data_IF_728480744886
#
_entry.id   IF_728480744886
#
_cell.length_a   1.000
_cell.length_b   1.000
_cell.length_c   1.000
_cell.angle_alpha   90.00
_cell.angle_beta   90.00
_cell.angle_gamma   90.00
#
_symmetry.space_group_name_H-M   'P 1'
#
loop_
_entity.id
_entity.type
_entity.pdbx_description
1 polymer ?
#
# COMPACT_ATOMS: atom_id res chain seq x y z
N UNK A 1 -8.01 -19.61 -29.74
CA UNK A 1 -7.07 -18.45 -28.18
C UNK A 1 -7.92 -19.42 -26.98
N UNK A 2 -6.80 -19.16 -26.18
CA UNK A 2 -7.45 -19.41 -25.07
C UNK A 2 -8.56 -18.70 -24.35
N UNK A 3 -10.26 -18.99 -23.98
CA UNK A 3 -10.53 -18.15 -23.32
C UNK A 3 -10.56 -17.14 -21.66
N UNK A 4 -11.65 -16.28 -21.29
CA UNK A 4 -10.85 -15.91 -20.03
C UNK A 4 -11.56 -17.13 -18.93
N UNK A 5 -12.14 -17.42 -18.71
CA UNK A 5 -12.64 -19.23 -18.46
C UNK A 5 -11.49 -19.77 -18.10
N UNK A 6 -10.48 -20.46 -19.04
CA UNK A 6 -9.50 -21.82 -19.73
C UNK A 6 -8.49 -20.70 -18.61
N UNK A 7 -7.94 -19.16 -19.04
CA UNK A 7 -7.09 -18.81 -18.69
C UNK A 7 -6.97 -18.85 -16.82
N UNK A 8 -8.27 -18.66 -16.89
CA UNK A 8 -8.31 -18.30 -14.89
C UNK A 8 -8.31 -20.01 -14.60
N UNK A 9 -8.69 -21.38 -15.25
CA UNK A 9 -8.87 -22.52 -14.99
C UNK A 9 -7.54 -23.21 -14.87
N UNK A 10 -6.57 -22.82 -16.02
CA UNK A 10 -5.28 -23.00 -15.50
C UNK A 10 -4.40 -22.11 -14.95
N UNK A 11 -4.27 -21.50 -14.58
CA UNK A 11 -3.51 -20.17 -13.10
C UNK A 11 -3.42 -21.24 -12.48
N UNK A 12 -2.52 -22.01 -11.96
CA UNK A 12 -1.80 -22.37 -10.72
C UNK A 12 -0.94 -21.28 -9.81
N UNK A 13 -1.56 -21.47 -9.02
CA UNK A 13 -0.74 -20.54 -7.50
C UNK A 13 -0.45 -21.25 -5.75
N UNK A 14 -0.40 -22.30 -6.23
CA UNK A 14 -0.13 -23.65 -5.12
C UNK A 14 0.50 -22.83 -3.64
N UNK A 15 0.89 -21.86 -3.46
CA UNK A 15 1.58 -21.40 -2.75
C UNK A 15 0.96 -19.60 -2.16
N UNK A 16 -0.15 -19.72 -2.58
CA UNK A 16 -1.17 -18.28 -2.54
C UNK A 16 -2.39 -18.86 -2.00
N UNK A 17 -2.81 -18.20 -0.61
CA UNK A 17 -3.87 -18.42 -0.01
C UNK A 17 -4.86 -17.97 -0.78
N UNK A 18 -4.88 -17.10 -1.82
CA UNK A 18 -5.72 -16.44 -2.38
C UNK A 18 -5.24 -16.30 -3.68
N UNK A 19 -5.16 -17.56 -4.03
CA UNK A 19 -4.79 -17.91 -5.85
C UNK A 19 -5.94 -17.82 -6.82
N UNK A 20 -7.24 -18.12 -6.40
CA UNK A 20 -8.05 -17.68 -7.38
C UNK A 20 -8.22 -16.26 -7.82
N UNK A 21 -8.33 -15.21 -6.37
CA UNK A 21 -8.68 -13.77 -6.42
C UNK A 21 -7.40 -12.91 -6.96
N UNK A 22 -6.01 -14.11 -6.74
CA UNK A 22 -4.94 -13.20 -7.26
C UNK A 22 -4.80 -13.46 -9.09
N UNK A 23 -5.40 -14.41 -9.33
CA UNK A 23 -5.54 -14.70 -10.93
C UNK A 23 -6.46 -13.69 -11.74
N UNK A 24 -7.89 -13.28 -11.26
CA UNK A 24 -8.41 -12.52 -11.00
C UNK A 24 -8.13 -11.08 -11.35
N UNK A 25 -7.23 -10.58 -10.55
CA UNK A 25 -6.90 -9.72 -10.53
C UNK A 25 -6.13 -9.10 -11.61
N UNK A 26 -4.83 -10.04 -11.45
CA UNK A 26 -3.93 -9.89 -12.59
C UNK A 26 -4.45 -9.94 -13.72
N UNK A 27 -5.57 -10.88 -14.35
CA UNK A 27 -6.34 -10.70 -15.36
C UNK A 27 -7.17 -9.76 -15.76
N UNK A 28 -8.06 -9.22 -14.89
CA UNK A 28 -8.91 -8.49 -15.12
C UNK A 28 -8.02 -7.35 -15.31
N UNK A 29 -6.60 -6.68 -14.53
CA UNK A 29 -5.47 -5.79 -15.27
C UNK A 29 -5.47 -5.90 -16.81
N UNK A 30 -4.88 -7.08 -17.27
CA UNK A 30 -4.16 -7.15 -18.18
C UNK A 30 -5.35 -7.00 -19.09
N UNK A 31 -5.94 -7.42 -18.72
CA UNK A 31 -7.33 -6.99 -19.78
C UNK A 31 -7.61 -5.24 -19.85
N UNK A 32 -7.61 -4.47 -19.48
CA UNK A 32 -7.77 -3.65 -18.53
C UNK A 32 -9.60 -3.04 -18.41
N UNK A 33 -10.21 -4.43 -17.74
CA UNK A 33 -11.85 -4.80 -17.28
C UNK A 33 -11.72 -4.59 -15.69
N UNK A 34 -12.98 -4.67 -15.26
CA UNK A 34 -13.55 -5.10 -14.08
C UNK A 34 -13.06 -6.44 -14.04
N UNK A 35 -13.40 -7.19 -12.79
CA UNK A 35 -13.38 -8.80 -12.15
C UNK A 35 -14.36 -9.16 -12.56
N UNK A 36 -15.77 -8.31 -12.47
CA UNK A 36 -16.97 -8.36 -12.71
C UNK A 36 -17.02 -8.98 -14.18
N UNK A 37 -15.97 -8.19 -14.88
CA UNK A 37 -16.13 -8.37 -16.72
C UNK A 37 -15.90 -10.10 -16.69
N UNK A 38 -14.59 -10.27 -16.17
CA UNK A 38 -14.43 -11.84 -16.14
C UNK A 38 -15.39 -12.88 -16.32
N UNK A 39 -16.37 -12.82 -15.06
CA UNK A 39 -17.63 -13.54 -14.54
C UNK A 39 -18.70 -13.30 -15.55
N UNK A 40 -19.03 -11.90 -16.33
CA UNK A 40 -20.15 -11.87 -17.18
C UNK A 40 -19.52 -12.29 -18.21
N UNK A 41 -18.69 -12.63 -19.09
CA UNK A 41 -18.18 -12.95 -20.14
C UNK A 41 -16.57 -14.10 -20.11
N UNK A 42 -16.94 -14.79 -19.63
CA UNK A 42 -15.63 -15.70 -19.40
C UNK A 42 -15.38 -16.88 -20.91
N UNK A 43 -16.51 -16.40 -21.56
CA UNK A 43 -15.83 -17.46 -22.66
C UNK A 43 -15.06 -17.09 -24.06
N UNK A 44 -14.72 -15.14 -23.67
CA UNK A 44 -14.41 -14.65 -24.33
C UNK A 44 -12.63 -14.77 -24.53
N UNK A 45 -12.29 -14.15 -25.48
CA UNK A 45 -10.86 -14.42 -25.77
C UNK A 45 -9.91 -13.30 -25.44
N UNK A 46 -9.04 -13.21 -24.84
CA UNK A 46 -8.24 -12.15 -24.68
C UNK A 46 -6.80 -11.93 -25.75
N UNK A 47 -6.78 -10.58 -26.15
CA UNK A 47 -6.16 -10.26 -27.46
C UNK A 47 -4.96 -10.76 -26.97
N UNK A 48 -3.85 -11.86 -28.05
CA UNK A 48 -2.86 -12.10 -27.41
C UNK A 48 -1.39 -11.40 -26.75
N UNK A 49 -1.63 -10.25 -26.85
CA UNK A 49 -0.66 -9.66 -26.15
C UNK A 49 -1.46 -9.44 -24.81
N UNK A 50 -2.17 -9.28 -24.16
CA UNK A 50 -3.29 -9.38 -22.92
C UNK A 50 -2.67 -10.50 -22.47
N UNK A 51 -3.45 -11.76 -22.85
CA UNK A 51 -3.07 -12.97 -22.46
C UNK A 51 -1.33 -13.47 -22.27
N UNK A 52 -0.32 -12.90 -23.31
CA UNK A 52 1.33 -12.84 -23.04
C UNK A 52 1.55 -11.65 -21.69
N UNK A 53 0.71 -10.71 -21.50
CA UNK A 53 1.12 -9.83 -20.18
C UNK A 53 0.32 -10.62 -18.80
N UNK A 54 -0.69 -11.23 -19.48
CA UNK A 54 -1.13 -12.02 -17.78
C UNK A 54 0.15 -13.29 -17.91
N UNK A 55 0.22 -13.97 -18.50
CA UNK A 55 1.64 -15.34 -18.46
C UNK A 55 2.54 -14.67 -17.57
N UNK A 56 2.86 -12.90 -17.75
CA UNK A 56 4.28 -12.83 -17.28
C UNK A 56 4.16 -12.40 -15.72
N UNK A 57 2.68 -11.72 -15.27
CA UNK A 57 2.29 -11.34 -14.38
C UNK A 57 2.25 -12.79 -13.46
N UNK A 58 1.25 -14.03 -13.84
CA UNK A 58 1.36 -14.78 -13.45
C UNK A 58 2.16 -15.48 -13.09
N UNK A 59 3.49 -15.64 -13.87
CA UNK A 59 4.76 -15.92 -13.44
C UNK A 59 5.45 -15.39 -12.38
N UNK A 60 5.15 -14.12 -11.98
CA UNK A 60 6.06 -13.33 -11.41
C UNK A 60 5.20 -13.49 -10.13
N UNK A 61 4.14 -14.07 -10.19
CA UNK A 61 3.03 -14.06 -8.57
C UNK A 61 3.77 -15.86 -8.08
N UNK A 62 3.68 -16.52 -9.27
CA UNK A 62 4.07 -18.07 -9.29
C UNK A 62 5.67 -17.98 -8.04
N UNK A 63 6.08 -16.98 -8.80
CA UNK A 63 7.74 -17.02 -7.48
C UNK A 63 7.29 -16.12 -6.20
N UNK A 64 6.41 -15.55 -5.81
CA UNK A 64 5.59 -15.59 -4.47
C UNK A 64 5.34 -13.91 -4.68
N UNK A 65 5.71 -12.83 -5.55
CA UNK A 65 5.66 -11.69 -5.80
C UNK A 65 4.78 -11.07 -5.78
N UNK A 66 3.71 -9.87 -4.75
CA UNK A 66 2.91 -9.54 -4.29
C UNK A 66 1.70 -9.05 -5.47
N UNK A 67 0.78 -8.98 -5.72
CA UNK A 67 -0.07 -8.69 -7.01
C UNK A 67 0.35 -6.76 -7.19
N UNK A 68 -0.21 -6.53 -5.53
CA UNK A 68 -0.08 -4.66 -5.90
C UNK A 68 1.54 -4.62 -6.13
N UNK A 69 2.47 -5.32 -6.06
CA UNK A 69 3.94 -4.95 -6.48
C UNK A 69 4.25 -5.25 -8.12
N UNK A 70 3.08 -6.08 -8.62
CA UNK A 70 2.70 -6.83 -9.83
C UNK A 70 2.05 -5.66 -10.79
N UNK A 71 1.53 -4.85 -10.52
CA UNK A 71 0.13 -4.17 -10.65
C UNK A 71 0.71 -2.59 -10.74
N UNK A 72 1.65 -2.63 -9.45
CA UNK A 72 1.96 -0.86 -8.90
C UNK A 72 1.00 -0.64 -8.26
N UNK A 73 0.28 -1.11 -7.87
CA UNK A 73 -1.34 -0.44 -6.94
C UNK A 73 -1.99 -1.56 -5.81
N UNK A 74 -2.62 -0.39 -5.09
CA UNK A 74 -3.21 -0.95 -3.97
C UNK A 74 -4.24 -0.23 -3.63
N UNK A 75 -5.57 -1.14 -3.41
CA UNK A 75 -6.45 -0.24 -2.62
C UNK A 75 -5.58 -0.38 -1.23
N UNK A 76 -6.85 1.53 -0.88
CA UNK A 76 -6.51 1.28 0.77
C UNK A 76 -7.22 2.71 1.13
N UNK A 77 -8.48 2.75 1.81
CA UNK A 77 -9.43 3.19 2.34
C UNK A 77 -10.59 3.21 0.88
N UNK A 78 -10.61 4.72 0.83
CA UNK A 78 -11.76 4.85 -0.48
C UNK A 78 -11.01 5.12 -2.10
N UNK A 79 -9.22 4.72 -1.77
CA UNK A 79 -8.08 5.72 -2.65
C UNK A 79 -7.52 4.04 -3.03
N UNK A 80 -7.41 4.70 -4.34
CA UNK A 80 -6.37 3.18 -5.05
C UNK A 80 -4.96 4.28 -5.71
N UNK A 81 -3.76 3.85 -4.80
CA UNK A 81 -2.73 3.95 -3.98
C UNK A 81 -1.40 3.28 -5.44
N UNK A 82 -0.55 3.95 -5.88
CA UNK A 82 0.67 3.70 -6.56
C UNK A 82 1.56 3.00 -5.25
N UNK A 83 1.82 1.81 -5.47
CA UNK A 83 3.08 1.51 -4.73
C UNK A 83 4.18 0.28 -5.21
N UNK A 84 5.17 0.57 -4.73
CA UNK A 84 6.46 0.36 -4.94
C UNK A 84 7.49 -0.64 -4.19
N UNK A 85 8.55 -1.28 -4.44
CA UNK A 85 9.39 -2.34 -3.68
C UNK A 85 10.02 -1.68 -2.64
N UNK A 86 9.83 -0.36 -2.15
CA UNK A 86 10.27 0.54 -1.40
C UNK A 86 9.94 1.01 -0.52
N UNK A 87 8.53 0.65 -0.25
CA UNK A 87 7.15 1.18 0.49
C UNK A 87 6.76 -0.05 1.28
N UNK A 88 5.85 -0.27 2.14
CA UNK A 88 5.17 -1.01 2.76
C UNK A 88 4.05 -1.32 2.06
N UNK A 89 3.64 -2.47 0.90
CA UNK A 89 1.89 -2.88 0.81
C UNK A 89 0.80 -2.12 1.87
N UNK A 90 0.18 -1.16 1.89
CA UNK A 90 -0.86 -0.73 2.68
C UNK A 90 -1.62 -2.13 3.17
N UNK A 91 -1.66 -1.88 4.20
CA UNK A 91 -2.80 -3.57 5.06
C UNK A 91 -4.40 -2.60 5.42
N UNK A 92 -5.00 -3.79 5.29
CA UNK A 92 -6.44 -3.07 5.79
C UNK A 92 -6.42 -3.10 6.89
N UNK A 93 -5.69 -3.75 7.90
CA UNK A 93 -5.68 -3.50 9.64
C UNK A 93 -5.09 -2.09 9.76
N UNK A 94 -4.60 -1.30 9.16
CA UNK A 94 -3.69 -0.06 9.09
C UNK A 94 -5.33 0.88 8.84
N UNK A 95 -6.44 0.64 8.16
CA UNK A 95 -7.50 1.26 7.98
C UNK A 95 -8.06 1.74 9.38
N UNK A 96 -8.03 0.55 10.28
CA UNK A 96 -8.37 1.05 11.35
C UNK A 96 -7.86 2.45 12.26
N UNK A 97 -6.85 2.99 12.44
CA UNK A 97 -5.75 4.19 11.91
C UNK A 97 -6.32 4.86 11.69
N UNK A 98 -6.65 4.98 10.76
CA UNK A 98 -7.97 6.35 9.95
C UNK A 98 -8.98 6.68 10.35
N UNK A 99 -10.13 5.41 11.14
CA UNK A 99 -11.04 5.43 11.47
C UNK A 99 -11.42 6.16 12.47
N UNK A 100 -10.17 5.11 13.49
CA UNK A 100 -10.28 6.06 14.99
C UNK A 100 -9.72 7.14 14.87
N UNK A 101 -8.96 8.21 14.20
CA UNK A 101 -8.08 9.35 13.75
C UNK A 101 -9.87 10.34 13.50
N UNK A 102 -10.50 9.66 12.50
CA UNK A 102 -11.63 10.55 12.45
C UNK A 102 -12.97 10.47 13.16
N UNK A 103 -13.26 9.56 14.43
CA UNK A 103 -14.22 9.83 15.64
C UNK A 103 -13.65 10.44 16.43
N UNK A 104 -12.21 10.37 16.56
CA UNK A 104 -11.21 11.25 17.52
C UNK A 104 -11.71 13.01 17.27
N UNK A 105 -11.85 13.31 16.28
CA UNK A 105 -10.87 14.80 16.09
C UNK A 105 -12.70 14.97 15.60
N UNK A 106 -12.78 16.50 15.55
CA UNK A 106 -13.47 17.02 15.00
C UNK A 106 -13.42 17.74 13.84
N UNK A 107 -14.52 18.18 12.86
CA UNK A 107 -14.15 18.60 10.99
C UNK A 107 -13.35 19.81 11.13
N UNK A 108 -13.03 20.37 12.33
CA UNK A 108 -12.43 21.58 12.08
C UNK A 108 -11.33 21.65 11.97
N UNK A 109 -10.26 22.95 11.07
CA UNK A 109 -9.16 23.14 10.61
C UNK A 109 -8.68 23.00 11.67
N UNK A 110 -6.79 22.01 11.67
CA UNK A 110 -6.32 21.39 12.25
C UNK A 110 -4.53 21.12 11.51
N UNK A 111 -3.93 20.29 11.83
CA UNK A 111 -2.98 20.10 11.56
C UNK A 111 -2.24 18.65 12.14
N UNK A 112 -2.38 17.47 11.53
CA UNK A 112 -2.10 16.20 11.40
C UNK A 112 -0.87 15.69 11.00
N UNK A 113 -0.06 14.98 11.56
CA UNK A 113 0.68 14.65 11.16
C UNK A 113 1.19 12.84 11.26
N UNK A 114 1.53 12.49 9.72
CA UNK A 114 1.45 10.99 9.75
C UNK A 114 3.15 10.73 9.64
N UNK A 115 3.86 9.88 10.62
CA UNK A 115 5.18 9.51 10.87
C UNK A 115 5.39 7.89 10.21
N UNK A 116 6.66 8.03 9.22
CA UNK A 116 6.71 6.74 8.24
C UNK A 116 5.78 6.34 7.50
N UNK A 117 5.15 7.68 6.33
CA UNK A 117 3.87 7.97 5.80
C UNK A 117 4.00 6.84 4.81
N UNK A 118 5.04 5.99 4.40
CA UNK A 118 5.45 5.27 3.28
C UNK A 118 4.48 5.70 1.86
N UNK A 119 3.76 4.89 1.49
CA UNK A 119 3.10 5.23 -0.13
C UNK A 119 2.30 6.34 0.23
N UNK A 120 2.19 7.34 1.97
CA UNK A 120 1.36 8.05 2.26
C UNK A 120 -0.30 7.96 2.38
N UNK A 121 -0.50 6.56 2.31
CA UNK A 121 -1.87 6.12 2.74
C UNK A 121 -2.57 6.31 3.37
N UNK A 122 -2.19 6.45 4.92
CA UNK A 122 -2.88 7.24 6.10
C UNK A 122 -3.14 8.59 6.14
N UNK A 123 -2.23 9.27 5.65
CA UNK A 123 -2.27 10.62 5.41
C UNK A 123 -3.36 11.01 4.57
N UNK A 124 -2.88 10.56 2.95
CA UNK A 124 -4.35 11.05 2.30
C UNK A 124 -5.46 10.11 2.50
N UNK A 125 -5.80 9.11 3.39
CA UNK A 125 -7.07 8.97 3.51
C UNK A 125 -7.55 9.70 4.58
N UNK A 126 -6.68 10.14 5.70
CA UNK A 126 -7.25 11.66 6.14
C UNK A 126 -7.43 13.13 5.51
N UNK A 127 -6.55 13.14 4.76
CA UNK A 127 -6.95 14.49 3.89
C UNK A 127 -8.17 14.19 2.95
N UNK A 128 -8.53 12.96 2.51
CA UNK A 128 -9.67 12.69 1.60
C UNK A 128 -10.68 12.62 2.10
N UNK A 129 -10.53 12.49 3.48
CA UNK A 129 -12.09 12.71 4.60
C UNK A 129 -12.41 14.01 5.51
N UNK A 130 -10.75 14.64 5.46
CA UNK A 130 -11.30 15.82 6.07
C UNK A 130 -10.43 17.04 5.30
N UNK A 131 -11.10 17.93 4.81
CA UNK A 131 -10.80 18.65 3.68
C UNK A 131 -10.38 19.91 4.62
N UNK A 132 -10.45 20.02 5.77
CA UNK A 132 -10.09 21.29 6.22
C UNK A 132 -8.66 21.11 7.34
N UNK A 133 -8.62 19.56 7.52
CA UNK A 133 -7.30 19.08 7.90
C UNK A 133 -6.07 19.32 7.08
N UNK A 134 -4.96 20.31 7.72
CA UNK A 134 -3.78 20.35 6.69
C UNK A 134 -2.77 18.68 7.46
N UNK A 135 -2.76 17.81 6.27
CA UNK A 135 -2.16 16.66 6.66
C UNK A 135 -0.48 16.37 6.17
N UNK A 136 0.48 16.77 7.26
CA UNK A 136 1.71 16.17 6.66
C UNK A 136 2.19 14.77 7.09
N UNK A 137 2.61 13.73 5.84
CA UNK A 137 3.84 12.91 6.06
C UNK A 137 4.84 13.27 6.04
N UNK A 138 5.52 12.14 7.04
CA UNK A 138 7.46 12.33 6.75
C UNK A 138 7.72 10.69 6.57
N UNK A 139 8.66 10.86 5.90
CA UNK A 139 9.26 9.28 5.85
C UNK A 139 11.04 9.80 5.85
N UNK A 140 11.71 9.16 6.65
CA UNK A 140 12.85 8.81 6.06
C UNK A 140 13.33 8.36 4.60
N UNK A 141 13.33 7.62 4.17
CA UNK A 141 13.08 7.30 2.63
C UNK A 141 12.85 8.15 1.84
N UNK A 142 13.31 8.55 0.59
CA UNK A 142 13.17 10.13 -0.12
C UNK A 142 12.57 8.93 -1.21
N UNK A 143 12.48 8.16 -1.52
CA UNK A 143 11.61 7.22 -2.69
C UNK A 143 10.50 7.27 -2.03
N UNK A 144 9.94 7.17 -0.66
CA UNK A 144 9.29 7.06 -0.07
C UNK A 144 8.06 8.36 -0.44
N UNK A 145 9.00 9.57 0.07
CA UNK A 145 8.06 10.32 0.29
C UNK A 145 7.79 11.30 -1.32
N UNK A 146 8.87 10.86 -2.31
CA UNK A 146 8.61 11.09 -4.43
C UNK A 146 7.51 10.37 -4.44
N UNK A 147 7.17 9.09 -3.81
CA UNK A 147 6.03 8.16 -4.25
C UNK A 147 4.70 8.54 -3.47
N UNK A 148 4.53 9.40 -2.47
CA UNK A 148 3.58 9.53 -1.76
C UNK A 148 3.26 10.94 -2.35
N UNK A 149 4.24 11.94 -2.37
CA UNK A 149 3.48 13.24 -3.36
C UNK A 149 2.80 12.92 -4.68
N UNK A 150 3.81 11.65 -5.53
CA UNK A 150 2.79 11.56 -6.79
C UNK A 150 1.66 10.84 -6.19
N UNK A 151 1.40 10.07 -5.20
CA UNK A 151 -0.06 9.67 -4.95
C UNK A 151 -0.99 10.86 -4.76
N UNK A 152 -0.45 11.84 -3.89
CA UNK A 152 -1.31 13.07 -3.64
C UNK A 152 -1.73 13.75 -4.88
N UNK A 153 -0.56 13.76 -5.83
CA UNK A 153 -0.81 14.79 -6.63
C UNK A 153 -2.32 14.13 -7.75
N UNK A 154 -1.73 12.76 -8.11
CA UNK A 154 -3.61 11.79 -8.81
C UNK A 154 -4.15 12.01 -8.17
N UNK A 155 -4.36 11.89 -6.95
CA UNK A 155 -5.91 12.21 -6.06
C UNK A 155 -6.14 13.46 -6.08
N UNK A 156 -5.29 14.49 -6.23
CA UNK A 156 -5.45 15.91 -6.72
C UNK A 156 -6.16 16.61 -4.91
N UNK A 157 -5.54 16.07 -3.92
CA UNK A 157 -5.69 16.34 -2.61
C UNK A 157 -4.28 17.66 -1.82
N UNK A 158 -4.90 18.90 -2.54
CA UNK A 158 -4.28 19.97 -1.96
C UNK A 158 -3.75 20.26 -0.57
N UNK A 159 -4.27 19.48 0.22
CA UNK A 159 -4.48 19.36 1.53
C UNK A 159 -3.46 18.82 2.34
N UNK A 160 -2.90 18.08 1.72
CA UNK A 160 -1.70 17.04 2.00
C UNK A 160 -0.48 17.57 1.71
N UNK A 161 0.85 17.30 2.33
CA UNK A 161 2.08 17.46 1.55
C UNK A 161 2.96 16.35 2.55
N UNK A 162 4.18 16.15 1.98
CA UNK A 162 4.71 15.28 1.87
C UNK A 162 6.39 15.87 2.20
N UNK A 163 7.05 15.20 3.26
CA UNK A 163 8.87 15.49 3.68
C UNK A 163 9.82 14.65 3.98
N UNK A 164 11.02 15.01 3.60
CA UNK A 164 11.71 13.85 4.01
C UNK A 164 12.01 14.06 6.16
N UNK A 165 12.01 13.08 6.36
CA UNK A 165 12.38 13.43 8.15
C UNK A 165 12.46 11.61 8.34
N UNK A 166 13.59 12.15 9.52
CA UNK A 166 13.98 10.69 10.14
C UNK A 166 12.85 11.30 11.68
N UNK A 167 11.74 10.80 11.64
CA UNK A 167 10.63 10.69 12.84
C UNK A 167 10.89 12.44 12.92
N UNK A 168 11.03 12.73 13.85
CA UNK A 168 10.59 14.37 14.27
C UNK A 168 11.73 15.21 13.92
N UNK A 169 12.98 15.24 13.03
CA UNK A 169 14.23 15.53 12.83
C UNK A 169 14.17 17.18 12.19
N UNK A 170 12.92 17.12 11.48
CA UNK A 170 12.78 18.11 10.47
C UNK A 170 11.73 18.68 11.25
N UNK A 171 10.79 18.65 12.05
CA UNK A 171 9.62 18.96 12.29
C UNK A 171 9.99 19.86 13.72
N UNK A 172 10.84 20.82 14.06
CA UNK A 172 11.27 21.48 15.41
C UNK A 172 10.36 22.51 15.10
N UNK A 173 9.58 22.54 16.14
CA UNK A 173 8.91 23.98 16.73
C UNK A 173 7.36 23.61 16.16
N UNK A 174 7.07 22.75 15.56
CA UNK A 174 5.97 22.13 15.00
C UNK A 174 5.23 21.69 15.99
N UNK A 175 3.61 22.00 15.96
CA UNK A 175 2.49 21.40 16.60
C UNK A 175 1.69 20.45 16.01
N UNK A 176 1.19 19.69 16.07
CA UNK A 176 -0.06 19.17 15.81
C UNK A 176 -1.33 18.85 16.68
N UNK A 177 -2.14 18.65 16.32
CA UNK A 177 -3.60 17.97 17.08
C UNK A 177 -3.70 16.75 17.42
N UNK A 178 -3.16 15.78 16.04
CA UNK A 178 -3.10 14.21 15.95
C UNK A 178 -1.70 13.81 15.54
N UNK A 179 -1.26 12.67 16.19
CA UNK A 179 0.19 12.69 15.39
C UNK A 179 0.04 10.72 15.12
N UNK A 180 -0.15 10.05 14.26
CA UNK A 180 -0.58 8.72 13.77
C UNK A 180 0.52 8.20 13.35
N UNK A 181 1.06 7.11 13.39
CA UNK A 181 1.95 6.37 12.86
C UNK A 181 2.01 4.55 12.55
N UNK A 182 2.40 4.26 11.54
CA UNK A 182 2.52 2.68 11.81
C UNK A 182 4.20 2.01 11.37
N UNK A 183 4.68 2.41 12.61
CA UNK A 183 6.19 2.39 12.31
C UNK A 183 6.41 0.86 11.94
N UNK A 184 7.90 0.62 11.77
CA UNK A 184 8.64 -1.11 11.61
C UNK A 184 7.91 -1.58 13.17
N UNK A 185 7.85 -2.77 13.20
CA UNK A 185 7.82 -3.53 14.48
C UNK A 185 8.01 -4.73 14.56
N UNK A 186 8.62 -5.68 13.78
CA UNK A 186 9.10 -6.70 13.36
C UNK A 186 10.36 -6.74 14.16
N UNK A 187 11.12 -8.20 15.03
CA UNK A 187 12.25 -8.13 15.09
C UNK A 187 13.09 -8.43 14.65
N UNK A 188 14.55 -8.11 14.64
CA UNK A 188 15.17 -8.90 13.55
C UNK A 188 15.60 -9.98 13.74
N UNK A 189 15.52 -11.08 12.40
CA UNK A 189 15.80 -12.14 12.97
C UNK A 189 14.40 -13.04 12.87
N UNK A 190 13.61 -11.98 12.89
CA UNK A 190 11.88 -13.06 12.96
C UNK A 190 11.68 -14.12 11.44
N UNK A 191 11.46 -15.19 12.02
CA UNK A 191 11.06 -16.42 10.76
C UNK A 191 10.15 -15.48 9.68
N UNK A 192 9.38 -15.07 10.49
CA UNK A 192 8.17 -14.57 9.19
C UNK A 192 8.77 -13.75 7.86
N UNK A 193 10.27 -13.08 8.22
CA UNK A 193 10.71 -11.97 7.37
C UNK A 193 10.84 -12.55 6.22
N UNK A 194 11.60 -13.90 6.10
CA UNK A 194 11.67 -14.92 4.72
C UNK A 194 10.56 -15.86 4.43
N UNK A 195 9.17 -15.72 4.71
CA UNK A 195 8.26 -16.57 4.09
C UNK A 195 7.70 -15.23 3.15
N UNK A 196 6.56 -16.01 2.34
CA UNK A 196 5.47 -15.34 1.46
C UNK A 196 5.91 -14.26 1.40
N UNK A 197 4.82 -13.03 0.97
CA UNK A 197 4.90 -11.87 0.38
C UNK A 197 6.22 -11.08 0.96
N UNK A 198 6.52 -11.01 2.43
CA UNK A 198 6.71 -10.02 3.29
C UNK A 198 8.89 -10.38 2.68
N UNK A 199 9.15 -11.12 1.94
CA UNK A 199 10.31 -11.10 1.32
C UNK A 199 10.84 -10.25 0.32
N UNK A 200 9.90 -9.64 -0.43
CA UNK A 200 9.76 -8.84 -1.24
C UNK A 200 9.28 -7.74 -0.63
N UNK A 201 9.28 -7.11 0.42
CA UNK A 201 8.86 -5.79 0.73
C UNK A 201 10.33 -5.37 1.64
N UNK A 202 9.92 -4.33 1.66
CA UNK A 202 11.35 -3.29 2.04
C UNK A 202 11.81 -3.55 3.49
N UNK A 203 13.02 -4.07 4.02
CA UNK A 203 13.29 -4.87 5.22
C UNK A 203 13.27 -3.38 6.23
N UNK A 204 13.42 -2.35 5.39
CA UNK A 204 13.16 -0.83 6.26
C UNK A 204 11.84 -0.22 7.09
N UNK A 205 11.16 -1.02 6.16
CA UNK A 205 9.64 -0.59 6.61
C UNK A 205 8.90 -2.10 7.42
N UNK A 206 9.44 -2.99 7.30
CA UNK A 206 9.10 -4.45 8.61
C UNK A 206 10.06 -4.82 9.90
N UNK A 207 11.14 -4.01 9.73
CA UNK A 207 12.10 -4.37 10.77
C UNK A 207 12.61 -3.13 11.46
N UNK A 208 12.53 -3.15 12.92
CA UNK A 208 13.52 -2.42 13.59
C UNK A 208 14.13 -2.64 14.36
N UNK A 209 15.71 -2.35 15.37
CA UNK A 209 16.29 -3.12 16.34
C UNK A 209 15.84 -3.40 17.22
N UNK A 210 16.71 -4.24 18.54
CA UNK A 210 16.23 -4.85 19.73
C UNK A 210 15.14 -5.71 19.25
N UNK A 211 14.05 -5.43 20.70
CA UNK A 211 12.80 -6.16 20.60
C UNK A 211 11.78 -6.21 19.64
N UNK A 212 11.45 -4.91 18.84
CA UNK A 212 10.62 -4.77 18.07
C UNK A 212 9.93 -3.58 18.83
N UNK A 213 10.68 -2.63 19.67
CA UNK A 213 9.42 -1.68 19.80
C UNK A 213 10.92 -0.25 20.14
N UNK A 214 11.78 -0.47 19.30
CA UNK A 214 12.78 0.74 19.88
C UNK A 214 12.11 2.14 18.79
N UNK A 215 11.42 1.97 17.63
CA UNK A 215 11.13 2.68 16.63
C UNK A 215 9.73 3.77 17.85
N UNK A 216 8.83 2.68 18.58
CA UNK A 216 7.40 3.15 18.90
C UNK A 216 8.43 3.96 20.31
N UNK A 217 8.99 3.77 21.02
CA UNK A 217 9.75 3.91 22.16
C UNK A 217 10.12 5.55 21.46
N UNK A 218 10.59 5.72 20.12
CA UNK A 218 11.84 6.94 19.98
C UNK A 218 10.15 8.28 19.93
N UNK A 219 9.05 7.13 19.11
CA UNK A 219 7.79 8.11 18.82
C UNK A 219 6.89 8.76 19.98
N UNK A 220 6.89 8.21 21.20
CA UNK A 220 6.32 8.13 22.19
C UNK A 220 7.05 9.38 23.40
N UNK A 221 8.16 9.57 23.24
CA UNK A 221 9.11 10.33 24.44
C UNK A 221 8.36 11.81 24.27
#
# INVERSE_FOLDING_TARGET
MASIQSLLENATLPDSPTARLDAELLLAAALGKSRSYLHTWPEREPAPQQAQTFAGWLARRQQGEPVAYILGRQGFWSLDLEVAAHTLIPRADTELLVEVALQLLPETPMHVLDLGCGSGAIALALAAERRLWQVQGVDRIVAAVDLAERNRQRLALSNASFSPSHWFDALHGQRFALIVSNPPYIAAGDAYLVHGALRFEPVCALVVGGCGFDDIRGIIV
#
